data_IF_103944938034
#
_entry.id   IF_103944938034
#
_cell.length_a   1.000
_cell.length_b   1.000
_cell.length_c   1.000
_cell.angle_alpha   90.00
_cell.angle_beta   90.00
_cell.angle_gamma   90.00
#
_symmetry.space_group_name_H-M   'P 1'
#
loop_
_entity.id
_entity.type
_entity.pdbx_description
1 polymer ?
#
# COMPACT_ATOMS: atom_id res chain seq x y z
N UNK A 1 -10.96 -19.23 19.61
CA UNK A 1 -9.20 -19.47 18.90
C UNK A 1 -8.14 -18.90 18.91
N UNK A 2 -8.46 -17.71 18.68
CA UNK A 2 -7.13 -17.02 18.14
C UNK A 2 -6.49 -16.92 19.49
N UNK A 3 -6.90 -16.43 20.52
CA UNK A 3 -6.50 -16.26 21.85
C UNK A 3 -5.52 -17.44 22.31
N UNK A 4 -5.62 -18.93 21.92
CA UNK A 4 -4.61 -19.75 22.01
C UNK A 4 -3.56 -19.72 21.12
N UNK A 5 -3.98 -19.15 19.86
CA UNK A 5 -2.77 -19.45 18.81
C UNK A 5 -2.27 -18.64 19.09
N UNK A 6 -2.11 -17.26 20.13
CA UNK A 6 -1.37 -16.10 20.74
C UNK A 6 -0.89 -16.71 21.88
N UNK A 7 -1.13 -17.57 22.46
CA UNK A 7 -1.03 -17.66 23.94
C UNK A 7 0.75 -18.72 23.09
N UNK A 8 0.07 -19.99 22.63
CA UNK A 8 1.28 -20.94 22.20
C UNK A 8 2.39 -19.90 21.56
N UNK A 9 2.26 -18.77 20.78
CA UNK A 9 3.27 -18.09 19.82
C UNK A 9 4.10 -17.15 21.00
N UNK A 10 3.75 -16.70 22.13
CA UNK A 10 4.20 -16.25 22.90
C UNK A 10 4.83 -17.18 23.79
N UNK A 11 4.62 -18.74 24.10
CA UNK A 11 5.48 -19.37 24.82
C UNK A 11 6.46 -19.91 23.85
N UNK A 12 6.14 -20.23 22.68
CA UNK A 12 7.25 -20.84 21.94
C UNK A 12 8.47 -19.86 21.95
N UNK A 13 7.92 -18.42 21.64
CA UNK A 13 9.15 -16.82 21.75
C UNK A 13 9.92 -17.15 23.14
N UNK A 14 9.53 -17.99 24.56
CA UNK A 14 10.33 -17.92 25.53
C UNK A 14 10.81 -18.91 25.85
N UNK A 15 10.60 -20.04 25.17
CA UNK A 15 11.24 -21.44 25.29
C UNK A 15 12.68 -21.01 24.65
N UNK A 16 13.70 -21.73 25.59
CA UNK A 16 14.92 -22.18 24.68
C UNK A 16 14.61 -23.78 24.21
N UNK A 17 14.41 -23.64 22.59
CA UNK A 17 14.22 -25.17 22.65
C UNK A 17 15.48 -26.37 22.70
N UNK A 18 14.80 -26.86 23.40
CA UNK A 18 16.01 -28.29 23.31
C UNK A 18 16.34 -28.42 22.65
N UNK A 19 17.14 -28.67 21.91
CA UNK A 19 17.26 -30.08 20.57
C UNK A 19 17.62 -31.06 20.90
N UNK A 20 17.75 -31.60 21.76
CA UNK A 20 17.89 -33.10 22.47
C UNK A 20 16.60 -34.15 22.64
N UNK A 21 15.25 -33.24 22.41
CA UNK A 21 13.87 -33.57 22.34
C UNK A 21 13.55 -33.57 21.29
N UNK A 22 14.29 -34.01 19.87
CA UNK A 22 13.93 -33.46 18.82
C UNK A 22 12.43 -34.40 18.05
N UNK A 23 12.96 -36.25 18.91
CA UNK A 23 11.51 -36.88 18.46
C UNK A 23 10.36 -36.30 19.27
N UNK A 24 10.17 -35.70 20.04
CA UNK A 24 9.20 -34.77 20.61
C UNK A 24 8.49 -33.96 20.35
N UNK A 25 9.12 -32.95 19.78
CA UNK A 25 8.71 -31.78 19.41
C UNK A 25 8.31 -32.06 17.71
N UNK A 26 9.10 -32.84 16.81
CA UNK A 26 8.77 -33.11 15.79
C UNK A 26 6.91 -33.63 15.63
N UNK A 27 6.17 -34.03 15.76
CA UNK A 27 4.81 -34.43 16.30
C UNK A 27 3.89 -33.13 16.87
N UNK A 28 4.69 -32.03 17.90
CA UNK A 28 3.85 -30.78 18.35
C UNK A 28 4.10 -29.59 17.22
N UNK A 29 5.34 -29.81 16.42
CA UNK A 29 5.45 -28.90 15.24
C UNK A 29 4.51 -29.26 14.47
N UNK A 30 4.33 -30.57 13.76
CA UNK A 30 3.25 -30.68 12.67
C UNK A 30 2.10 -30.65 13.29
N UNK A 31 1.57 -30.76 14.40
CA UNK A 31 0.40 -30.29 15.06
C UNK A 31 0.39 -28.94 14.85
N UNK A 32 0.79 -28.30 15.28
CA UNK A 32 1.12 -27.04 15.18
C UNK A 32 0.85 -26.39 13.43
N UNK A 33 1.32 -26.51 12.68
CA UNK A 33 0.90 -26.50 11.49
C UNK A 33 -0.45 -26.63 10.56
N UNK A 34 -0.75 -28.15 11.03
CA UNK A 34 -2.26 -28.51 10.44
C UNK A 34 -3.01 -27.57 11.05
N UNK A 35 -3.20 -27.58 12.47
CA UNK A 35 -4.04 -26.44 12.95
C UNK A 35 -3.90 -24.98 11.90
N UNK A 36 -2.84 -24.47 12.12
CA UNK A 36 -2.62 -23.25 11.50
C UNK A 36 -3.37 -23.36 10.30
N UNK A 37 -3.05 -24.25 9.60
CA UNK A 37 -3.96 -24.44 7.89
C UNK A 37 -5.30 -24.86 7.92
N UNK A 38 -5.44 -25.70 9.03
CA UNK A 38 -7.16 -25.35 9.47
C UNK A 38 -7.70 -23.99 9.74
N UNK A 39 -6.91 -23.94 11.10
CA UNK A 39 -7.59 -22.42 10.96
C UNK A 39 -7.75 -21.09 10.41
N UNK A 40 -6.98 -21.31 9.12
CA UNK A 40 -6.96 -20.55 8.25
C UNK A 40 -7.51 -20.75 6.97
N UNK A 41 -7.72 -22.07 6.66
CA UNK A 41 -9.27 -22.30 5.74
C UNK A 41 -10.64 -22.29 6.21
N UNK A 42 -11.06 -22.31 7.53
CA UNK A 42 -12.06 -21.87 8.28
C UNK A 42 -12.31 -20.24 7.73
N UNK A 43 -11.32 -19.51 8.15
CA UNK A 43 -11.42 -17.78 7.97
C UNK A 43 -10.93 -17.28 6.52
N UNK A 44 -10.23 -18.07 6.25
CA UNK A 44 -9.51 -17.19 4.71
C UNK A 44 -11.26 -16.93 3.63
N UNK A 45 -12.21 -17.69 3.63
CA UNK A 45 -13.44 -17.07 2.99
C UNK A 45 -14.00 -15.83 3.22
N UNK A 46 -13.84 -15.59 4.93
CA UNK A 46 -14.25 -14.20 5.42
C UNK A 46 -13.81 -13.08 4.70
N UNK A 47 -12.04 -13.03 4.68
CA UNK A 47 -10.98 -11.63 4.85
C UNK A 47 -10.72 -11.76 3.51
N UNK A 48 -11.25 -12.93 2.75
CA UNK A 48 -11.20 -12.92 0.90
C UNK A 48 -12.13 -12.51 0.32
N UNK A 49 -13.60 -12.44 0.72
CA UNK A 49 -14.34 -11.59 0.36
C UNK A 49 -14.50 -10.01 0.06
N UNK A 50 -14.97 -9.43 -0.62
CA UNK A 50 -15.05 -8.56 -1.39
C UNK A 50 -16.17 -7.20 -0.23
N UNK A 51 -17.45 -8.09 0.38
CA UNK A 51 -18.01 -7.43 1.11
C UNK A 51 -17.94 -8.24 2.44
N UNK A 52 -17.07 -8.64 3.37
CA UNK A 52 -17.14 -9.43 4.30
C UNK A 52 -17.94 -8.50 5.63
N UNK A 53 -18.73 -7.31 5.44
CA UNK A 53 -20.02 -6.98 6.10
C UNK A 53 -20.91 -7.20 5.56
N UNK A 54 -21.06 -7.41 4.21
CA UNK A 54 -22.10 -7.37 3.64
C UNK A 54 -22.37 -5.93 2.62
N UNK A 55 -22.76 -6.06 1.50
CA UNK A 55 -23.25 -4.46 1.06
C UNK A 55 -24.73 -4.31 0.81
N UNK A 56 -25.01 -3.27 1.24
CA UNK A 56 -26.49 -3.04 0.30
C UNK A 56 -26.12 -1.79 0.24
N UNK A 57 -25.85 -1.30 -0.88
CA UNK A 57 -25.91 0.23 -1.74
C UNK A 57 -27.30 0.86 -1.06
N UNK A 58 -26.83 1.78 -0.06
CA UNK A 58 -28.22 2.61 -0.20
C UNK A 58 -27.90 3.74 -1.17
N UNK A 59 -27.42 4.35 -1.90
CA UNK A 59 -27.47 5.08 -2.84
C UNK A 59 -28.43 5.29 -3.74
N UNK A 60 -29.33 6.06 -3.65
CA UNK A 60 -30.76 5.32 -4.30
C UNK A 60 -30.97 6.77 -5.66
N UNK A 61 -29.33 7.59 -5.96
CA UNK A 61 -29.09 8.42 -6.89
C UNK A 61 -28.40 7.32 -8.31
N UNK A 62 -28.88 7.75 -9.39
CA UNK A 62 -28.38 7.08 -10.42
C UNK A 62 -27.24 7.66 -11.21
N UNK A 63 -26.79 8.80 -10.97
CA UNK A 63 -25.29 9.30 -11.38
C UNK A 63 -24.28 8.81 -11.07
N UNK A 64 -24.67 8.60 -9.15
CA UNK A 64 -23.22 8.20 -8.52
C UNK A 64 -23.09 6.59 -8.69
N UNK A 65 -24.34 6.06 -9.01
CA UNK A 65 -24.69 4.63 -9.73
C UNK A 65 -23.88 4.69 -11.10
N UNK A 66 -23.73 5.03 -11.48
CA UNK A 66 -23.42 5.31 -13.25
C UNK A 66 -21.89 5.26 -12.72
N UNK A 67 -21.06 6.40 -12.32
CA UNK A 67 -20.17 6.80 -12.04
C UNK A 67 -19.12 5.85 -11.14
N UNK A 68 -20.10 4.77 -10.07
CA UNK A 68 -19.18 3.62 -9.40
C UNK A 68 -19.29 2.89 -10.30
N UNK A 69 -20.00 2.50 -11.28
CA UNK A 69 -20.12 1.27 -12.28
C UNK A 69 -19.14 1.10 -13.35
N UNK A 70 -18.78 2.82 -13.64
CA UNK A 70 -17.22 3.11 -14.47
C UNK A 70 -16.17 3.16 -13.69
N UNK A 71 -16.10 3.06 -12.19
CA UNK A 71 -14.66 2.74 -11.31
C UNK A 71 -14.82 1.61 -11.28
N UNK A 72 -15.80 0.57 -11.17
CA UNK A 72 -15.80 -0.56 -10.98
C UNK A 72 -15.34 -1.76 -12.70
N UNK A 73 -15.84 -1.14 -13.40
CA UNK A 73 -15.29 -1.63 -15.10
C UNK A 73 -13.92 -1.17 -15.00
N UNK A 74 -12.96 0.29 -14.32
CA UNK A 74 -11.90 0.67 -14.59
C UNK A 74 -11.12 -0.52 -13.93
N UNK A 75 -11.36 -0.90 -12.31
CA UNK A 75 -10.55 -1.68 -11.79
C UNK A 75 -10.89 -2.84 -11.69
N UNK A 76 -11.74 -3.16 -12.55
CA UNK A 76 -12.01 -4.82 -12.16
C UNK A 76 -11.71 -5.33 -11.07
N UNK A 77 -12.45 -5.40 -9.99
CA UNK A 77 -12.49 -5.86 -8.80
C UNK A 77 -12.99 -7.54 -8.94
N UNK A 78 -12.16 -8.41 -9.42
CA UNK A 78 -12.84 -9.74 -9.11
C UNK A 78 -13.31 -10.36 -8.16
N UNK A 79 -13.89 -10.94 -8.10
CA UNK A 79 -14.65 -11.47 -6.63
C UNK A 79 -14.85 -13.20 -7.08
N UNK A 80 -13.84 -13.40 -7.03
CA UNK A 80 -13.41 -15.00 -7.54
C UNK A 80 -13.60 -16.06 -6.13
N UNK A 81 -14.21 -15.49 -5.23
CA UNK A 81 -14.84 -15.99 -3.57
C UNK A 81 -16.01 -16.77 -3.97
N UNK A 82 -16.41 -17.93 -4.61
CA UNK A 82 -17.23 -18.36 -4.66
C UNK A 82 -17.99 -19.55 -2.91
N UNK A 83 -16.97 -18.94 -2.18
CA UNK A 83 -17.51 -19.77 -0.71
C UNK A 83 -18.92 -19.57 -0.49
N UNK A 84 -18.92 -18.93 -0.47
CA UNK A 84 -20.85 -18.28 -0.14
C UNK A 84 -21.71 -18.55 -1.63
N UNK A 85 -21.32 -19.33 -2.45
CA UNK A 85 -22.19 -19.16 -3.44
C UNK A 85 -23.12 -20.60 -3.04
N UNK A 86 -22.64 -21.62 -2.80
CA UNK A 86 -23.20 -22.82 -2.45
C UNK A 86 -23.38 -23.34 -1.53
N UNK A 87 -24.24 -24.00 -0.21
CA UNK A 87 -23.79 -24.67 0.39
C UNK A 87 -23.61 -25.38 0.29
N UNK A 88 -21.89 -25.45 0.95
CA UNK A 88 -21.13 -26.57 0.97
C UNK A 88 -20.99 -27.66 2.06
N UNK A 89 -21.24 -28.85 2.05
CA UNK A 89 -20.97 -30.14 2.82
C UNK A 89 -19.47 -30.18 3.24
N UNK A 90 -18.97 -29.64 4.09
CA UNK A 90 -17.26 -30.27 4.53
C UNK A 90 -17.47 -31.95 4.12
N UNK A 91 -16.64 -32.03 3.23
CA UNK A 91 -16.21 -33.62 3.14
C UNK A 91 -15.94 -33.97 4.48
N UNK A 92 -16.33 -34.95 4.53
CA UNK A 92 -16.05 -35.75 5.97
C UNK A 92 -14.78 -36.56 6.00
N UNK A 93 -13.50 -35.80 5.40
CA UNK A 93 -12.45 -35.84 5.67
C UNK A 93 -11.84 -34.93 6.77
N UNK A 94 -11.46 -35.99 7.96
CA UNK A 94 -10.86 -35.27 9.36
C UNK A 94 -11.92 -34.50 10.57
N UNK A 95 -13.36 -35.48 10.60
CA UNK A 95 -13.80 -35.81 11.70
C UNK A 95 -12.82 -36.15 12.42
N UNK A 96 -12.01 -35.74 13.02
CA UNK A 96 -11.17 -36.00 14.75
C UNK A 96 -11.65 -34.72 15.45
N UNK A 97 -12.31 -34.50 16.46
CA UNK A 97 -12.12 -33.97 17.72
C UNK A 97 -13.70 -32.66 17.72
N UNK A 98 -14.64 -32.93 16.90
CA UNK A 98 -15.82 -32.50 17.22
C UNK A 98 -16.80 -32.94 19.10
N UNK A 99 -16.02 -34.64 18.85
CA UNK A 99 -16.53 -35.38 20.31
C UNK A 99 -15.75 -34.35 21.37
N UNK A 100 -14.52 -34.70 21.16
CA UNK A 100 -13.26 -33.99 22.49
C UNK A 100 -13.53 -32.79 22.78
N UNK A 101 -14.27 -31.54 21.73
CA UNK A 101 -15.07 -30.05 22.08
C UNK A 101 -16.27 -30.18 23.08
N UNK A 102 -16.70 -31.64 22.71
CA UNK A 102 -18.00 -31.61 23.20
C UNK A 102 -18.24 -32.15 24.66
N UNK A 103 -17.11 -33.13 24.76
CA UNK A 103 -16.32 -33.40 25.96
C UNK A 103 -15.78 -32.64 27.44
N UNK A 104 -15.37 -32.12 26.46
CA UNK A 104 -14.13 -31.05 27.46
C UNK A 104 -15.77 -29.40 27.82
N UNK A 105 -16.87 -29.64 26.77
CA UNK A 105 -17.88 -28.83 27.62
C UNK A 105 -19.05 -29.25 28.32
N UNK A 106 -19.12 -30.38 28.38
CA UNK A 106 -20.26 -31.22 29.10
C UNK A 106 -19.55 -31.13 30.79
N UNK A 107 -18.10 -31.01 30.96
CA UNK A 107 -17.75 -30.92 32.60
C UNK A 107 -17.93 -29.46 33.23
N UNK A 108 -18.53 -28.13 32.54
CA UNK A 108 -18.59 -27.04 33.64
C UNK A 108 -19.98 -26.96 33.99
N UNK A 109 -20.08 -27.68 34.85
CA UNK A 109 -21.19 -27.82 35.95
C UNK A 109 -21.69 -26.40 35.90
N UNK A 110 -22.40 -26.40 35.44
CA UNK A 110 -23.70 -24.78 35.25
C UNK A 110 -24.87 -24.91 36.32
N UNK A 111 -25.20 -26.18 36.80
CA UNK A 111 -26.37 -26.34 37.61
C UNK A 111 -26.02 -25.28 39.22
N UNK A 112 -26.23 -23.73 39.10
CA UNK A 112 -27.06 -23.01 39.57
C UNK A 112 -28.31 -22.07 38.88
N UNK A 113 -28.88 -22.82 39.22
CA UNK A 113 -30.41 -21.49 38.74
C UNK A 113 -30.30 -20.41 39.51
N UNK A 114 -29.68 -18.97 38.14
CA UNK A 114 -30.37 -18.15 38.71
C UNK A 114 -31.51 -17.73 38.15
N UNK A 115 -32.37 -17.86 38.46
CA UNK A 115 -33.66 -16.92 37.96
C UNK A 115 -33.80 -15.54 38.36
N UNK A 116 -33.66 -15.21 36.66
CA UNK A 116 -33.86 -13.25 36.46
C UNK A 116 -32.86 -13.08 36.13
N UNK A 117 -32.92 -12.81 34.94
CA UNK A 117 -32.95 -12.35 33.81
C UNK A 117 -32.82 -12.33 31.96
N UNK A 118 -33.93 -12.07 31.71
CA UNK A 118 -33.98 -11.64 30.20
C UNK A 118 -32.39 -12.01 29.56
N UNK A 119 -31.96 -13.16 29.19
CA UNK A 119 -30.53 -12.82 28.45
C UNK A 119 -30.94 -12.35 27.02
N UNK A 120 -30.21 -10.97 27.12
CA UNK A 120 -30.19 -10.21 25.73
C UNK A 120 -29.51 -11.25 24.97
N UNK A 121 -29.89 -11.88 23.62
CA UNK A 121 -29.08 -12.65 22.91
C UNK A 121 -28.04 -11.77 22.21
N UNK A 122 -26.91 -12.06 22.72
CA UNK A 122 -25.89 -11.45 21.73
C UNK A 122 -26.10 -11.41 20.45
N UNK A 123 -26.96 -10.96 20.22
CA UNK A 123 -26.89 -10.62 18.01
C UNK A 123 -25.54 -10.83 17.68
N UNK A 124 -24.55 -12.04 17.03
CA UNK A 124 -23.41 -12.31 16.26
C UNK A 124 -23.60 -11.17 15.08
N UNK A 125 -23.03 -9.83 14.86
CA UNK A 125 -22.83 -9.15 14.29
C UNK A 125 -22.23 -9.95 13.09
N UNK A 126 -22.40 -9.67 11.73
CA UNK A 126 -20.87 -9.76 10.77
C UNK A 126 -19.66 -9.21 11.13
N UNK A 127 -20.03 -8.05 11.53
CA UNK A 127 -18.07 -7.27 11.55
C UNK A 127 -17.70 -7.96 13.55
N UNK A 128 -18.56 -8.45 14.14
CA UNK A 128 -17.59 -9.56 15.10
C UNK A 128 -16.92 -10.58 14.28
N UNK A 129 -18.01 -11.42 13.67
CA UNK A 129 -17.46 -12.62 12.32
C UNK A 129 -15.71 -11.89 11.66
N UNK A 130 -16.21 -10.89 11.07
CA UNK A 130 -15.17 -10.27 10.44
C UNK A 130 -13.39 -10.01 11.46
N UNK A 131 -13.97 -9.14 12.55
CA UNK A 131 -13.10 -9.10 13.49
C UNK A 131 -11.89 -10.55 14.20
N UNK A 132 -12.98 -11.82 14.41
CA UNK A 132 -12.95 -12.52 14.67
C UNK A 132 -11.83 -13.67 13.91
N UNK A 133 -12.19 -13.46 12.20
CA UNK A 133 -11.70 -13.93 11.17
C UNK A 133 -10.22 -13.56 10.87
N UNK A 134 -10.06 -12.45 10.64
CA UNK A 134 -8.62 -11.74 10.72
C UNK A 134 -7.93 -11.50 11.51
N UNK A 135 -8.61 -11.83 12.66
CA UNK A 135 -7.44 -11.67 13.82
C UNK A 135 -6.80 -13.12 14.06
N UNK A 136 -7.66 -14.50 13.89
CA UNK A 136 -7.42 -15.66 13.79
C UNK A 136 -6.36 -15.59 12.87
N UNK A 137 -6.85 -14.88 11.69
CA UNK A 137 -5.25 -15.21 10.70
C UNK A 137 -3.85 -14.66 10.94
N UNK A 138 -3.95 -13.31 11.40
CA UNK A 138 -2.88 -12.91 12.02
C UNK A 138 -1.96 -13.78 12.99
N UNK A 139 -2.51 -14.20 13.89
CA UNK A 139 -2.36 -14.99 15.01
C UNK A 139 -1.42 -16.40 14.12
N UNK A 140 -2.29 -16.87 13.57
CA UNK A 140 -1.68 -18.41 12.39
C UNK A 140 -0.26 -17.52 11.81
N UNK A 141 -0.62 -16.58 11.02
CA UNK A 141 0.88 -15.66 9.91
C UNK A 141 2.40 -15.48 11.21
N UNK A 142 1.48 -15.44 12.50
CA UNK A 142 2.35 -14.87 13.60
C UNK A 142 3.48 -16.20 14.02
N UNK A 143 2.54 -17.01 14.09
CA UNK A 143 3.07 -18.79 14.27
C UNK A 143 3.58 -19.24 13.40
N UNK A 144 3.20 -19.20 12.09
CA UNK A 144 4.29 -19.56 11.15
C UNK A 144 5.82 -19.05 10.67
N UNK A 145 5.50 -17.55 10.75
CA UNK A 145 6.53 -16.94 10.78
C UNK A 145 7.75 -16.81 12.00
N UNK A 146 7.25 -17.24 13.27
CA UNK A 146 8.06 -17.68 14.45
C UNK A 146 8.42 -18.93 14.36
N UNK A 147 7.81 -20.08 13.68
CA UNK A 147 8.36 -21.27 13.32
C UNK A 147 9.35 -21.31 12.64
N UNK A 148 9.38 -20.56 11.51
CA UNK A 148 10.57 -20.80 10.66
C UNK A 148 11.81 -19.79 11.52
N UNK A 149 11.38 -19.24 12.81
CA UNK A 149 12.54 -18.36 12.92
C UNK A 149 13.06 -19.21 14.22
N UNK A 150 12.31 -19.61 14.75
CA UNK A 150 13.00 -20.15 16.11
C UNK A 150 13.48 -22.18 15.62
N UNK A 151 12.73 -22.70 15.20
CA UNK A 151 13.12 -24.21 14.91
C UNK A 151 14.65 -24.01 13.59
N UNK A 152 15.27 -24.68 13.96
CA UNK A 152 16.33 -25.73 12.87
C UNK A 152 15.88 -26.16 11.91
N UNK A 153 15.87 -25.80 10.23
CA UNK A 153 16.07 -26.76 9.31
C UNK A 153 16.66 -28.15 9.15
N UNK A 154 16.22 -28.76 8.25
CA UNK A 154 16.67 -29.57 7.94
C UNK A 154 17.59 -29.25 6.48
N UNK A 155 18.88 -29.82 7.28
CA UNK A 155 19.97 -29.55 6.12
C UNK A 155 20.13 -30.33 4.90
N UNK A 156 19.93 -31.89 5.35
CA UNK A 156 19.54 -32.94 4.32
C UNK A 156 18.49 -33.94 4.60
N UNK A 157 17.85 -34.31 3.77
CA UNK A 157 17.09 -35.60 4.06
C UNK A 157 17.67 -36.90 5.02
N UNK A 158 17.27 -37.12 6.10
CA UNK A 158 17.39 -38.09 7.38
C UNK A 158 18.17 -36.86 8.05
N UNK A 159 18.81 -36.02 8.29
CA UNK A 159 19.41 -35.10 9.49
C UNK A 159 18.05 -35.01 10.96
N UNK A 160 18.92 -36.03 11.68
CA UNK A 160 18.06 -36.06 13.15
C UNK A 160 17.82 -34.58 13.34
N UNK A 161 18.44 -33.69 13.30
CA UNK A 161 18.45 -32.95 14.13
C UNK A 161 17.68 -31.21 13.40
N UNK A 162 17.01 -31.60 12.65
CA UNK A 162 15.94 -30.59 11.91
C UNK A 162 14.58 -30.59 12.57
N UNK A 163 13.94 -29.73 12.97
CA UNK A 163 12.10 -29.67 13.17
C UNK A 163 11.00 -28.99 11.89
N UNK A 164 12.45 -28.44 11.40
CA UNK A 164 11.24 -28.09 9.32
C UNK A 164 11.79 -28.74 8.56
N UNK A 165 11.12 -29.70 7.84
CA UNK A 165 11.23 -30.12 6.73
C UNK A 165 11.82 -28.85 5.73
N UNK A 166 12.16 -29.36 4.63
CA UNK A 166 12.50 -28.23 3.50
C UNK A 166 10.94 -28.29 2.65
N UNK A 167 9.86 -29.14 2.71
CA UNK A 167 8.31 -29.07 1.95
C UNK A 167 7.56 -28.28 2.57
N UNK A 168 7.65 -28.09 4.14
CA UNK A 168 6.96 -27.84 5.52
C UNK A 168 7.36 -26.18 4.75
N UNK A 169 8.70 -25.80 4.58
CA UNK A 169 9.24 -24.79 4.47
C UNK A 169 8.25 -23.77 3.30
N UNK A 170 8.55 -24.79 1.79
CA UNK A 170 8.11 -24.38 0.97
C UNK A 170 6.41 -24.27 1.18
N UNK A 171 5.31 -25.28 1.91
CA UNK A 171 3.93 -24.81 2.25
C UNK A 171 4.16 -23.64 3.10
N UNK A 172 4.73 -23.70 4.04
CA UNK A 172 4.08 -22.43 4.56
C UNK A 172 4.70 -21.15 3.73
N UNK A 173 5.86 -20.89 2.63
CA UNK A 173 6.09 -19.59 1.71
C UNK A 173 4.38 -20.19 1.02
N UNK A 174 4.06 -20.75 0.19
CA UNK A 174 2.97 -21.14 -0.57
C UNK A 174 1.84 -20.04 0.10
N UNK A 175 1.76 -20.92 1.86
CA UNK A 175 0.40 -20.53 2.44
C UNK A 175 0.81 -18.49 2.62
N UNK A 176 1.41 -18.07 2.81
CA UNK A 176 1.61 -16.88 2.91
C UNK A 176 1.48 -15.84 1.45
N UNK A 177 2.29 -16.49 0.54
CA UNK A 177 2.00 -16.12 -1.35
C UNK A 177 0.44 -15.77 -1.31
N UNK A 178 -0.18 -17.23 -0.53
CA UNK A 178 -2.04 -16.70 -1.23
C UNK A 178 -2.55 -15.83 -0.18
N UNK A 179 -2.20 -15.73 0.85
CA UNK A 179 -2.88 -14.92 1.79
C UNK A 179 -2.71 -13.60 1.38
N UNK A 180 -1.39 -13.36 1.13
CA UNK A 180 -0.95 -11.86 0.15
C UNK A 180 -1.54 -11.63 -0.69
N UNK A 181 -1.69 -12.47 -1.66
CA UNK A 181 -2.08 -12.53 -2.98
C UNK A 181 -3.40 -12.20 -3.11
N UNK A 182 -3.94 -13.06 -2.01
CA UNK A 182 -5.64 -13.45 -2.73
C UNK A 182 -6.60 -12.31 -1.30
N UNK A 183 -6.19 -12.06 -0.42
CA UNK A 183 -6.98 -11.68 0.69
C UNK A 183 -6.94 -9.64 0.36
N UNK A 184 -8.38 -9.16 1.07
CA UNK A 184 -8.79 -8.13 0.56
C UNK A 184 -9.11 -7.78 1.64
N UNK A 185 -8.80 -8.31 2.77
CA UNK A 185 -9.07 -7.30 3.85
C UNK A 185 -7.82 -6.60 4.78
N UNK A 186 -7.39 -5.51 5.12
CA UNK A 186 -6.43 -4.66 5.05
C UNK A 186 -5.27 -5.43 6.19
N UNK A 187 -6.38 -5.49 7.55
CA UNK A 187 -5.46 -6.33 9.13
C UNK A 187 -4.80 -7.40 8.59
N UNK A 188 -5.68 -8.34 7.71
CA UNK A 188 -5.06 -9.70 7.35
C UNK A 188 -3.62 -9.72 6.52
N UNK A 189 -3.66 -8.70 5.31
CA UNK A 189 -2.56 -9.05 4.60
C UNK A 189 -1.13 -8.06 5.39
N UNK A 190 -1.52 -7.40 6.08
CA UNK A 190 -0.54 -6.21 7.28
C UNK A 190 0.16 -7.31 8.28
N UNK A 191 -0.54 -8.06 8.47
CA UNK A 191 -0.37 -9.51 9.54
C UNK A 191 0.29 -10.26 9.29
N UNK A 192 -0.04 -11.00 8.04
CA UNK A 192 0.57 -11.86 7.00
C UNK A 192 2.07 -11.46 6.68
N UNK A 193 1.56 -10.15 5.98
CA UNK A 193 3.27 -9.63 5.75
C UNK A 193 4.67 -9.44 7.12
N UNK A 194 3.78 -9.44 8.25
CA UNK A 194 4.87 -9.51 9.54
C UNK A 194 4.98 -11.00 9.79
N UNK A 195 5.08 -11.77 9.31
CA UNK A 195 4.94 -13.29 9.55
C UNK A 195 6.00 -13.60 8.18
N UNK A 196 5.88 -13.24 7.29
CA UNK A 196 6.43 -13.60 5.90
C UNK A 196 7.70 -12.89 5.73
N UNK A 197 7.30 -11.70 6.41
CA UNK A 197 9.37 -11.32 6.98
C UNK A 197 9.96 -11.98 7.34
N UNK A 198 9.25 -13.00 8.33
CA UNK A 198 10.31 -13.46 9.36
C UNK A 198 10.79 -14.79 8.37
N UNK A 199 9.87 -15.30 7.77
CA UNK A 199 10.38 -16.43 6.63
C UNK A 199 11.22 -15.88 5.65
N UNK A 200 11.19 -15.10 4.90
CA UNK A 200 12.12 -14.49 4.11
C UNK A 200 13.47 -13.90 4.46
N UNK A 201 13.71 -13.33 5.38
CA UNK A 201 15.22 -12.95 6.67
C UNK A 201 15.57 -14.63 6.80
N UNK A 202 15.09 -15.53 7.20
CA UNK A 202 15.34 -17.02 7.04
C UNK A 202 16.12 -17.64 5.96
N UNK A 203 15.19 -17.45 5.45
CA UNK A 203 15.37 -18.24 3.68
C UNK A 203 16.57 -17.60 3.32
N UNK A 204 17.45 -16.42 3.23
CA UNK A 204 17.98 -15.66 2.57
C UNK A 204 19.84 -16.30 3.31
N UNK A 205 19.20 -17.00 4.61
CA UNK A 205 20.52 -16.69 5.52
C UNK A 205 20.77 -18.90 6.09
N UNK A 206 19.85 -19.62 4.96
CA UNK A 206 19.32 -20.85 4.99
C UNK A 206 20.96 -21.56 4.31
N UNK A 207 21.31 -22.31 5.09
CA UNK A 207 22.37 -23.25 4.09
C UNK A 207 22.07 -24.21 3.13
N UNK A 208 20.99 -23.75 2.79
CA UNK A 208 19.87 -24.88 1.98
C UNK A 208 19.76 -24.52 0.57
N UNK A 209 20.77 -24.35 -0.36
CA UNK A 209 20.52 -23.59 -1.55
C UNK A 209 18.80 -23.31 -2.57
N UNK A 210 18.65 -24.79 -2.49
CA UNK A 210 17.14 -24.85 -2.92
C UNK A 210 16.15 -23.73 -1.90
N UNK A 211 16.20 -23.88 -0.77
CA UNK A 211 15.36 -22.65 0.00
C UNK A 211 15.94 -21.18 0.05
N UNK A 212 17.37 -21.25 -0.27
CA UNK A 212 17.27 -19.74 -0.85
C UNK A 212 17.12 -19.01 -1.94
N UNK A 213 16.85 -19.83 -3.39
CA UNK A 213 16.34 -19.56 -4.34
C UNK A 213 14.55 -19.59 -4.46
N UNK A 214 14.03 -19.49 -3.08
CA UNK A 214 12.64 -19.48 -3.28
C UNK A 214 12.47 -17.87 -3.27
N UNK A 215 13.04 -17.20 -2.43
CA UNK A 215 12.52 -15.29 -2.77
C UNK A 215 12.36 -14.86 -4.25
N UNK A 216 13.71 -15.33 -4.41
CA UNK A 216 13.94 -14.86 -6.09
C UNK A 216 12.76 -15.49 -6.86
N UNK A 217 12.92 -17.06 -7.11
CA UNK A 217 11.34 -17.70 -7.80
C UNK A 217 9.85 -16.76 -7.42
N UNK A 218 10.01 -16.35 -6.30
CA UNK A 218 8.49 -16.07 -5.92
C UNK A 218 8.50 -14.36 -6.49
N UNK A 219 9.47 -13.99 -6.45
CA UNK A 219 9.70 -12.41 -7.01
C UNK A 219 9.53 -12.07 -8.40
N UNK A 220 10.10 -13.62 -9.47
CA UNK A 220 10.02 -13.25 -10.58
C UNK A 220 8.29 -13.80 -11.02
N UNK A 221 8.16 -14.91 -10.40
CA UNK A 221 6.47 -15.07 -10.92
C UNK A 221 5.43 -14.04 -10.40
N UNK A 222 5.58 -13.62 -9.32
CA UNK A 222 4.67 -12.36 -9.22
C UNK A 222 4.83 -11.34 -10.38
N UNK A 223 6.10 -11.14 -10.19
CA UNK A 223 6.39 -10.08 -11.25
C UNK A 223 5.57 -10.17 -12.95
N UNK A 224 5.77 -11.33 -13.18
CA UNK A 224 5.40 -12.54 -14.37
C UNK A 224 3.83 -11.83 -14.04
N UNK A 225 3.31 -12.26 -13.03
CA UNK A 225 2.16 -12.45 -12.76
C UNK A 225 1.30 -10.52 -13.44
N UNK A 226 2.13 -9.84 -13.25
CA UNK A 226 1.62 -8.28 -13.12
C UNK A 226 1.74 -8.22 -14.54
N UNK A 227 2.85 -9.42 -15.20
CA UNK A 227 3.08 -8.24 -16.64
C UNK A 227 2.04 -8.76 -17.47
N UNK A 228 1.64 -10.06 -17.24
CA UNK A 228 0.70 -10.91 -18.28
C UNK A 228 -0.55 -10.48 -18.06
N UNK A 229 -1.37 -9.71 -17.07
CA UNK A 229 -2.21 -9.24 -17.20
C UNK A 229 -3.58 -10.14 -17.10
N UNK A 230 -3.22 -11.61 -17.26
CA UNK A 230 -4.11 -12.60 -17.14
C UNK A 230 -5.31 -12.45 -16.80
N UNK A 231 -6.69 -12.17 -17.51
CA UNK A 231 -8.38 -12.47 -17.27
C UNK A 231 -8.04 -13.49 -16.34
N UNK A 232 -7.48 -14.86 -15.84
CA UNK A 232 -7.80 -15.65 -15.00
C UNK A 232 -6.83 -15.62 -13.98
N UNK A 233 -5.97 -14.47 -13.48
CA UNK A 233 -5.17 -14.37 -12.45
C UNK A 233 -5.31 -13.72 -11.11
N UNK A 234 -4.97 -14.76 -9.98
CA UNK A 234 -5.91 -14.58 -8.68
C UNK A 234 -5.51 -13.37 -7.81
N UNK A 235 -4.23 -12.55 -8.86
CA UNK A 235 -4.25 -11.36 -8.71
C UNK A 235 -4.93 -10.32 -8.22
N UNK A 236 -5.32 -9.62 -6.38
CA UNK A 236 -6.20 -8.66 -5.72
C UNK A 236 -6.52 -7.14 -6.42
N UNK A 237 -7.46 -7.11 -7.51
CA UNK A 237 -6.84 -6.17 -8.15
C UNK A 237 -7.97 -4.91 -7.81
N UNK A 238 -7.18 -4.91 -6.25
CA UNK A 238 -8.30 -3.83 -5.95
C UNK A 238 -7.12 -2.17 -5.72
N UNK A 239 -8.08 -1.15 -5.75
CA UNK A 239 -7.69 0.52 -5.79
C UNK A 239 -6.25 0.48 -5.47
N UNK A 240 -5.32 -0.60 -4.52
CA UNK A 240 -3.99 -0.35 -3.70
C UNK A 240 -3.62 -1.81 -4.07
N UNK A 241 -4.10 -2.60 -5.04
CA UNK A 241 -3.31 -3.60 -4.89
C UNK A 241 -3.37 -4.48 -3.97
N UNK A 242 -3.95 -4.56 -2.54
CA UNK A 242 -3.96 -5.17 -1.47
C UNK A 242 -2.76 -5.91 -0.99
N UNK A 243 -2.42 -6.90 -0.93
CA UNK A 243 -1.33 -7.49 -0.12
C UNK A 243 0.12 -7.60 -1.32
N UNK A 244 -0.10 -7.49 -2.68
CA UNK A 244 1.49 -7.10 -3.61
C UNK A 244 2.57 -6.64 -3.10
N UNK A 245 2.04 -5.46 -2.73
CA UNK A 245 3.30 -4.84 -2.44
C UNK A 245 4.08 -4.83 -1.14
N UNK A 246 3.00 -5.58 -0.21
CA UNK A 246 3.29 -6.16 1.31
C UNK A 246 4.49 -7.71 0.97
N UNK A 247 3.97 -8.09 -0.06
CA UNK A 247 4.58 -9.08 -0.99
C UNK A 247 5.89 -9.11 -1.11
N UNK A 248 6.14 -8.27 -2.05
CA UNK A 248 6.89 -7.78 -3.09
C UNK A 248 7.91 -6.92 -2.17
N UNK A 249 7.83 -5.69 -1.24
CA UNK A 249 8.50 -6.04 -0.15
C UNK A 249 9.15 -6.41 0.59
N UNK A 250 8.58 -7.78 1.16
CA UNK A 250 9.01 -8.59 1.94
C UNK A 250 9.90 -9.38 1.34
N UNK A 251 9.97 -9.73 0.50
CA UNK A 251 11.11 -10.08 -0.63
C UNK A 251 12.18 -9.54 -0.55
N UNK A 252 12.48 -8.21 -0.98
CA UNK A 252 13.30 -6.79 -1.47
C UNK A 252 13.81 -6.60 -0.66
N UNK A 253 12.87 -6.22 0.79
CA UNK A 253 13.84 -5.83 1.93
C UNK A 253 14.75 -6.98 2.87
N UNK A 254 14.33 -8.26 2.26
CA UNK A 254 15.29 -9.57 2.73
C UNK A 254 16.77 -9.72 2.26
N UNK A 255 16.94 -8.97 0.50
CA UNK A 255 17.81 -9.28 0.13
C UNK A 255 19.26 -9.01 0.83
N UNK A 256 20.40 -9.71 1.11
CA UNK A 256 21.38 -9.24 1.50
C UNK A 256 22.16 -7.86 1.08
N UNK A 257 22.15 -7.11 1.61
CA UNK A 257 22.64 -5.41 1.43
C UNK A 257 24.26 -5.70 1.13
N UNK A 258 25.12 -6.97 1.37
CA UNK A 258 26.50 -6.83 1.38
C UNK A 258 26.60 -7.79 -0.32
N UNK A 259 25.36 -7.80 -0.98
CA UNK A 259 25.50 -7.92 -2.51
C UNK A 259 25.39 -6.58 -3.49
N UNK A 260 25.18 -7.11 -4.85
CA UNK A 260 24.90 -5.95 -5.56
C UNK A 260 23.03 -5.37 -5.80
N UNK A 261 22.33 -6.20 -4.53
CA UNK A 261 20.92 -6.00 -4.61
C UNK A 261 20.40 -5.80 -5.92
N UNK A 262 20.81 -6.91 -6.70
CA UNK A 262 20.37 -7.36 -8.33
C UNK A 262 18.93 -7.93 -8.27
N UNK A 263 18.15 -8.03 -7.21
CA UNK A 263 16.53 -8.57 -7.30
C UNK A 263 16.20 -7.05 -7.09
N UNK A 264 16.35 -6.41 -6.18
CA UNK A 264 16.52 -4.54 -6.27
C UNK A 264 16.08 -4.03 -7.63
N UNK A 265 17.43 -4.20 -8.23
CA UNK A 265 17.75 -3.44 -9.65
C UNK A 265 16.95 -3.83 -10.35
N UNK A 266 16.59 -5.02 -10.76
CA UNK A 266 15.61 -5.60 -11.48
C UNK A 266 14.38 -4.92 -11.68
N UNK A 267 13.71 -5.34 -10.10
CA UNK A 267 12.66 -5.01 -9.84
C UNK A 267 11.99 -3.47 -9.76
N UNK A 268 12.52 -2.65 -9.87
CA UNK A 268 12.78 -1.80 -9.69
C UNK A 268 12.68 -1.04 -11.17
N UNK A 269 13.76 -1.47 -12.25
CA UNK A 269 13.90 -1.27 -13.91
C UNK A 269 12.44 -1.38 -14.51
N UNK A 270 11.47 -2.77 -14.24
CA UNK A 270 10.63 -3.61 -14.42
C UNK A 270 8.88 -2.70 -14.32
N UNK A 271 9.34 -2.44 -12.77
CA UNK A 271 8.26 -1.74 -12.37
C UNK A 271 7.99 -0.01 -12.76
N UNK A 272 9.19 0.55 -12.83
CA UNK A 272 9.42 2.24 -13.52
C UNK A 272 9.06 2.20 -14.95
N UNK A 273 9.14 0.35 -15.91
CA UNK A 273 8.73 0.23 -16.95
C UNK A 273 7.13 0.03 -17.57
N UNK A 274 6.79 -0.70 -16.46
CA UNK A 274 5.27 -1.00 -16.33
C UNK A 274 4.09 0.44 -15.82
N UNK A 275 5.07 1.37 -15.05
CA UNK A 275 4.11 2.69 -14.50
C UNK A 275 4.54 3.46 -15.55
N UNK A 276 5.07 3.70 -16.79
CA UNK A 276 5.27 4.50 -17.79
C UNK A 276 3.67 4.50 -18.34
N UNK A 277 3.24 5.60 -18.84
CA UNK A 277 2.28 5.14 -20.44
C UNK A 277 2.91 5.15 -21.09
N UNK A 278 2.34 3.37 -21.82
CA UNK A 278 2.85 3.05 -23.26
C UNK A 278 1.34 2.82 -24.69
N UNK A 279 1.66 3.22 -25.32
CA UNK A 279 0.24 3.27 -26.35
C UNK A 279 -0.20 1.71 -26.09
N UNK A 280 -1.72 2.32 -26.29
CA UNK A 280 -2.88 1.27 -26.15
C UNK A 280 -2.66 -0.08 -25.81
N UNK A 281 -2.01 -0.93 -25.93
CA UNK A 281 -1.76 -2.13 -25.45
C UNK A 281 -1.53 -3.42 -24.23
N UNK A 282 -1.15 -2.28 -23.37
CA UNK A 282 -0.78 -3.27 -21.84
C UNK A 282 -1.94 -2.57 -21.16
N UNK A 283 -2.18 -3.38 -20.10
CA UNK A 283 -3.71 -3.35 -19.42
C UNK A 283 -2.79 -2.31 -18.45
N UNK A 284 -4.02 -1.46 -18.44
CA UNK A 284 -4.04 -0.24 -17.40
C UNK A 284 -3.69 -0.81 -15.74
N UNK A 285 -4.14 -2.38 -15.53
CA UNK A 285 -4.44 -2.47 -14.29
C UNK A 285 -2.75 -3.08 -13.63
N UNK A 286 -2.20 -3.11 -15.14
CA UNK A 286 -0.66 -3.59 -14.49
C UNK A 286 0.07 -2.09 -14.07
N UNK A 287 -0.37 -0.80 -14.61
CA UNK A 287 0.39 -0.18 -14.64
C UNK A 287 -0.29 0.46 -13.20
N UNK A 288 -1.56 0.46 -12.93
CA UNK A 288 -1.74 0.80 -11.61
C UNK A 288 -1.30 -0.26 -10.41
N UNK A 289 -0.84 -1.56 -10.60
CA UNK A 289 -0.15 -2.23 -9.86
C UNK A 289 1.27 -1.40 -8.94
N UNK A 290 1.80 -1.54 -10.56
CA UNK A 290 3.79 -1.11 -10.98
C UNK A 290 3.56 0.16 -9.83
N UNK A 291 2.38 1.41 -10.03
CA UNK A 291 2.76 2.60 -9.38
C UNK A 291 2.48 2.44 -8.06
N UNK A 292 1.43 1.24 -7.27
CA UNK A 292 1.30 1.36 -5.84
C UNK A 292 2.49 0.30 -5.43
N UNK A 293 3.23 -0.55 -6.27
CA UNK A 293 4.00 -1.32 -5.72
C UNK A 293 5.44 -0.34 -5.54
N UNK A 294 5.71 0.86 -6.62
CA UNK A 294 6.68 1.54 -6.66
C UNK A 294 6.71 2.48 -5.36
N UNK A 295 5.69 3.23 -5.01
CA UNK A 295 4.46 3.83 -4.22
C UNK A 295 5.19 2.81 -2.62
N UNK A 296 4.73 1.65 -2.10
CA UNK A 296 5.03 0.73 -1.14
C UNK A 296 6.81 0.63 -0.84
N UNK A 297 7.32 0.29 -2.52
CA UNK A 297 8.88 0.48 -2.00
C UNK A 297 9.58 1.92 -1.64
N UNK A 298 9.19 3.38 -2.31
CA UNK A 298 9.55 4.35 -1.71
C UNK A 298 9.28 4.43 -0.44
N UNK A 299 8.46 4.26 0.10
CA UNK A 299 7.81 4.35 1.32
C UNK A 299 9.13 3.22 2.70
N UNK A 300 9.45 2.57 2.27
CA UNK A 300 10.47 1.19 3.16
C UNK A 300 11.36 1.89 3.11
N UNK A 301 11.24 1.77 4.67
CA UNK A 301 12.63 2.51 5.52
C UNK A 301 14.03 1.52 5.34
N UNK A 302 13.51 0.75 5.65
CA UNK A 302 14.24 -0.92 5.44
C UNK A 302 15.30 -0.96 3.78
N UNK A 303 14.75 -0.30 2.99
CA UNK A 303 15.73 0.03 1.69
C UNK A 303 16.80 0.77 1.55
N UNK A 304 16.36 2.09 2.38
CA UNK A 304 17.45 2.87 2.81
C UNK A 304 17.84 3.87 1.47
N UNK A 305 19.46 4.04 1.83
CA UNK A 305 19.66 4.63 -0.25
C UNK A 305 19.69 4.33 -1.19
N UNK A 306 19.33 2.66 -1.16
CA UNK A 306 19.51 1.57 -2.59
C UNK A 306 18.05 2.57 -3.10
N UNK A 307 16.87 3.05 -2.88
CA UNK A 307 16.33 2.85 -3.85
C UNK A 307 16.11 4.64 -4.34
N UNK A 308 17.06 5.22 -4.06
CA UNK A 308 17.54 6.95 -4.22
C UNK A 308 17.93 6.80 -5.49
N UNK A 309 18.10 5.86 -6.30
CA UNK A 309 18.54 6.04 -7.36
C UNK A 309 17.74 5.86 -8.98
N UNK A 310 15.93 5.36 -7.88
CA UNK A 310 15.34 5.18 -8.97
C UNK A 310 14.20 6.35 -8.53
N UNK A 311 14.16 7.13 -7.94
CA UNK A 311 13.34 8.53 -7.42
C UNK A 311 13.14 9.63 -8.58
N UNK A 312 14.00 9.60 -9.17
CA UNK A 312 14.03 10.67 -10.64
C UNK A 312 13.28 9.86 -11.47
N UNK A 313 13.34 8.54 -11.88
CA UNK A 313 11.85 7.81 -12.66
C UNK A 313 11.03 7.39 -12.04
N UNK A 314 10.71 7.14 -10.75
CA UNK A 314 9.39 7.04 -9.68
C UNK A 314 8.47 8.16 -10.48
N UNK A 315 9.42 9.74 -9.76
CA UNK A 315 8.90 10.97 -10.30
C UNK A 315 8.27 11.14 -11.44
N UNK A 316 8.97 11.04 -12.52
CA UNK A 316 8.37 10.95 -13.67
C UNK A 316 7.10 9.87 -14.33
N UNK A 317 7.29 8.19 -13.58
CA UNK A 317 6.32 7.84 -14.20
C UNK A 317 4.47 8.39 -13.16
N UNK A 318 5.08 9.17 -11.85
CA UNK A 318 4.32 9.83 -11.62
C UNK A 318 3.01 10.87 -11.70
N UNK A 319 4.36 11.13 -12.26
CA UNK A 319 3.71 13.02 -12.95
C UNK A 319 3.15 12.60 -14.56
N UNK A 320 3.40 11.89 -14.94
CA UNK A 320 2.87 10.97 -16.91
C UNK A 320 1.51 10.95 -16.50
N UNK A 321 1.49 9.93 -15.48
CA UNK A 321 -0.06 9.27 -14.69
C UNK A 321 -0.85 10.37 -14.35
N UNK A 322 -0.90 11.67 -14.06
CA UNK A 322 -1.34 12.59 -13.56
C UNK A 322 -2.84 13.41 -15.12
N UNK A 323 -2.20 12.95 -15.95
CA UNK A 323 -2.79 13.26 -16.91
C UNK A 323 -3.99 12.06 -17.76
N UNK A 324 -3.60 10.61 -17.18
CA UNK A 324 -4.02 9.61 -17.67
C UNK A 324 -5.55 9.62 -17.71
N UNK A 325 -6.31 9.22 -18.68
CA UNK A 325 -7.88 9.10 -18.94
C UNK A 325 -8.60 7.60 -17.76
N UNK A 326 -7.53 7.54 -17.54
CA UNK A 326 -8.02 6.18 -16.54
C UNK A 326 -8.05 6.56 -14.68
N UNK A 327 -8.94 6.40 -14.35
CA UNK A 327 -9.06 7.40 -12.54
C UNK A 327 -8.37 6.62 -11.90
N UNK A 328 -7.73 5.23 -11.71
CA UNK A 328 -7.87 4.44 -11.13
C UNK A 328 -5.83 4.66 -11.16
N UNK A 329 -5.03 4.88 -12.24
CA UNK A 329 -4.02 5.30 -12.78
C UNK A 329 -3.45 6.85 -12.15
N UNK A 330 -4.34 7.89 -12.20
CA UNK A 330 -4.41 8.71 -11.11
C UNK A 330 -4.33 8.94 -10.09
N UNK A 331 -5.31 8.25 -9.50
CA UNK A 331 -5.40 8.20 -8.17
C UNK A 331 -3.91 7.32 -7.48
N UNK A 332 -3.51 6.10 -8.21
CA UNK A 332 -2.18 5.68 -8.17
C UNK A 332 -0.78 6.36 -8.46
N UNK A 333 -0.88 7.46 -9.40
CA UNK A 333 0.45 8.47 -9.40
C UNK A 333 -0.13 9.50 -8.37
N UNK A 334 -1.03 9.70 -8.37
CA UNK A 334 -1.25 11.29 -6.90
C UNK A 334 -0.39 10.18 -5.56
N UNK A 335 -1.00 8.97 -5.17
CA UNK A 335 -0.35 8.48 -4.15
C UNK A 335 0.76 7.98 -3.75
N UNK A 336 1.54 7.70 -5.48
CA UNK A 336 3.01 7.61 -5.59
C UNK A 336 3.72 9.29 -5.46
N UNK A 337 3.50 9.79 -5.71
CA UNK A 337 3.93 11.60 -5.83
C UNK A 337 4.15 11.71 -4.43
N UNK A 338 3.03 11.77 -3.41
CA UNK A 338 3.12 12.29 -2.43
C UNK A 338 3.82 11.34 -2.02
N UNK A 339 4.42 9.74 -1.95
CA UNK A 339 5.45 9.34 -1.22
C UNK A 339 6.72 9.96 -1.95
N UNK A 340 7.00 9.95 -2.70
CA UNK A 340 8.14 10.46 -3.31
C UNK A 340 8.74 12.00 -3.05
N UNK A 341 7.69 12.67 -2.15
CA UNK A 341 7.78 14.02 -2.19
C UNK A 341 8.33 13.85 -0.33
N UNK A 342 7.66 13.15 -0.10
CA UNK A 342 8.16 13.01 1.03
C UNK A 342 9.83 12.80 1.84
N UNK A 343 9.58 11.35 0.90
CA UNK A 343 11.15 10.68 0.29
C UNK A 343 12.14 11.44 0.15
N UNK A 344 12.17 12.54 -0.67
CA UNK A 344 12.93 13.72 -0.88
C UNK A 344 12.71 14.54 -0.46
N UNK A 345 12.15 15.55 0.04
CA UNK A 345 11.93 16.42 1.06
C UNK A 345 12.14 15.99 2.68
N UNK A 346 11.51 14.90 3.20
CA UNK A 346 11.22 14.67 4.22
C UNK A 346 10.09 15.13 4.54
N UNK A 347 9.42 14.72 5.86
CA UNK A 347 8.52 15.08 6.93
C UNK A 347 8.73 16.49 7.43
N UNK A 348 7.33 16.97 7.24
CA UNK A 348 7.42 18.41 7.52
C UNK A 348 7.65 18.67 9.03
N UNK A 349 8.55 19.16 9.32
CA UNK A 349 8.94 19.43 11.20
C UNK A 349 8.09 21.11 11.31
N UNK A 350 7.03 21.09 11.35
CA UNK A 350 6.26 22.03 12.00
C UNK A 350 4.84 22.54 11.17
N UNK A 351 4.02 23.30 11.85
CA UNK A 351 2.43 24.06 10.80
C UNK A 351 2.96 24.78 10.24
N UNK A 352 4.12 25.74 10.27
CA UNK A 352 4.58 26.71 9.16
C UNK A 352 4.99 25.82 7.60
N UNK A 353 4.61 26.43 6.65
CA UNK A 353 5.49 25.40 5.69
C UNK A 353 6.20 25.96 5.45
N UNK A 354 6.70 27.51 5.57
CA UNK A 354 7.94 28.22 5.10
C UNK A 354 9.16 28.21 5.67
N UNK A 355 9.24 27.33 6.60
CA UNK A 355 10.62 26.83 7.87
C UNK A 355 11.54 26.37 7.24
N UNK A 356 12.74 26.87 6.98
CA UNK A 356 14.44 26.85 6.54
C UNK A 356 14.62 25.42 6.88
N UNK A 357 13.68 24.56 7.66
CA UNK A 357 14.11 23.18 7.98
C UNK A 357 13.33 22.56 7.07
N UNK A 358 12.04 22.81 6.62
CA UNK A 358 11.15 22.30 5.65
C UNK A 358 11.48 22.37 4.10
N UNK A 359 12.66 23.29 4.10
CA UNK A 359 13.10 23.57 2.27
C UNK A 359 14.32 22.73 1.96
N UNK A 360 14.46 22.57 1.01
CA UNK A 360 15.51 22.38 -0.21
C UNK A 360 15.80 23.13 -1.11
N UNK A 361 16.98 23.61 -1.01
CA UNK A 361 17.29 24.65 -2.43
C UNK A 361 17.09 23.65 -3.62
N UNK A 362 16.51 24.61 -4.63
CA UNK A 362 16.68 23.94 -6.48
C UNK A 362 18.19 23.42 -6.29
N UNK A 363 19.25 24.31 -6.18
CA UNK A 363 20.25 23.69 -6.81
C UNK A 363 20.55 21.86 -5.93
N UNK A 364 20.72 21.90 -5.10
CA UNK A 364 20.61 20.57 -4.02
C UNK A 364 19.71 19.55 -4.84
N UNK A 365 18.23 20.12 -5.23
CA UNK A 365 17.45 19.20 -5.39
C UNK A 365 18.02 18.38 -7.40
N UNK A 366 18.29 19.68 -7.56
CA UNK A 366 18.53 19.58 -9.04
C UNK A 366 20.21 18.61 -9.34
N UNK A 367 21.15 18.90 -8.12
CA UNK A 367 22.57 18.29 -8.00
C UNK A 367 22.59 16.69 -7.77
N UNK A 368 21.21 16.32 -7.10
CA UNK A 368 20.88 14.94 -6.56
C UNK A 368 19.98 14.10 -7.55
N UNK A 369 19.18 15.14 -8.31
CA UNK A 369 18.11 14.47 -9.43
C UNK A 369 18.06 15.10 -10.74
N UNK A 370 19.60 15.34 -11.22
CA UNK A 370 19.63 16.34 -12.87
C UNK A 370 18.52 15.92 -13.51
N UNK A 371 18.23 14.50 -13.75
CA UNK A 371 17.04 14.68 -15.07
C UNK A 371 16.02 14.74 -14.69
N UNK A 372 15.22 15.35 -13.45
CA UNK A 372 14.15 15.90 -13.64
C UNK A 372 13.88 17.45 -13.84
N UNK A 373 14.93 18.13 -14.37
CA UNK A 373 14.97 19.50 -14.44
C UNK A 373 14.62 19.97 -15.42
N UNK A 374 15.09 18.86 -17.41
CA UNK A 374 14.35 19.06 -18.10
C UNK A 374 13.43 18.95 -18.20
N UNK A 375 12.97 16.97 -17.64
CA UNK A 375 11.59 16.98 -17.64
C UNK A 375 10.47 17.83 -16.87
N UNK A 376 10.71 18.36 -15.73
CA UNK A 376 9.75 19.40 -15.21
C UNK A 376 9.65 20.25 -15.82
N UNK A 377 10.84 20.90 -16.71
CA UNK A 377 10.40 22.29 -17.26
C UNK A 377 9.60 21.56 -18.13
N UNK A 378 9.64 21.21 -18.98
CA UNK A 378 8.71 20.55 -20.44
C UNK A 378 7.14 20.33 -19.36
N UNK A 379 7.10 19.51 -18.71
CA UNK A 379 5.78 19.49 -18.06
C UNK A 379 4.87 20.75 -17.75
N UNK A 380 5.93 21.77 -17.05
CA UNK A 380 5.23 22.96 -16.37
C UNK A 380 5.00 23.73 -18.04
N UNK A 381 5.91 23.78 -18.97
CA UNK A 381 5.32 24.45 -20.09
C UNK A 381 4.15 23.96 -21.72
N UNK A 382 3.70 22.67 -20.76
CA UNK A 382 2.83 22.20 -20.85
C UNK A 382 1.10 22.77 -20.76
N UNK A 383 1.40 22.45 -18.85
CA UNK A 383 0.62 23.06 -18.28
C UNK A 383 0.25 24.73 -17.98
N UNK A 384 1.06 25.67 -18.48
CA UNK A 384 1.44 26.82 -18.18
C UNK A 384 0.21 27.48 -18.62
N UNK A 385 -0.19 26.84 -20.17
CA UNK A 385 -1.40 27.51 -21.24
C UNK A 385 -2.39 27.03 -20.27
N UNK A 386 -2.97 25.45 -19.49
CA UNK A 386 -3.70 25.35 -18.98
C UNK A 386 -4.02 26.32 -17.98
N UNK A 387 -3.36 26.41 -17.12
CA UNK A 387 -3.61 27.77 -15.61
C UNK A 387 -4.42 28.96 -15.99
N UNK A 388 -4.11 29.31 -17.44
CA UNK A 388 -4.80 30.68 -17.76
C UNK A 388 -6.71 30.31 -17.79
N UNK A 389 -6.59 29.12 -18.81
CA UNK A 389 -7.94 28.50 -18.78
C UNK A 389 -8.70 28.33 -17.25
N UNK A 390 -8.17 27.61 -16.78
CA UNK A 390 -8.51 27.14 -14.96
C UNK A 390 -9.06 28.45 -14.18
N UNK A 391 -7.97 29.49 -14.84
CA UNK A 391 -8.84 30.85 -13.92
C UNK A 391 -9.65 30.88 -14.49
N UNK A 392 -10.03 30.69 -15.58
CA UNK A 392 -11.57 31.23 -16.10
C UNK A 392 -12.49 30.20 -16.22
N UNK A 393 -12.46 29.07 -15.60
CA UNK A 393 -13.29 27.70 -14.96
C UNK A 393 -14.72 28.50 -14.43
N UNK A 394 -16.07 28.04 -14.43
CA UNK A 394 -16.99 28.22 -13.76
C UNK A 394 -16.95 27.67 -12.23
N UNK A 395 -16.18 26.57 -12.36
CA UNK A 395 -15.86 26.23 -10.82
C UNK A 395 -14.77 26.92 -10.01
N UNK A 396 -15.67 27.73 -8.84
CA UNK A 396 -14.73 28.39 -7.90
C UNK A 396 -13.51 28.09 -7.81
N UNK A 397 -13.21 26.47 -7.68
CA UNK A 397 -12.39 25.94 -7.04
C UNK A 397 -10.56 25.47 -7.91
N UNK A 398 -11.26 25.51 -9.26
CA UNK A 398 -10.53 25.52 -10.18
C UNK A 398 -10.27 26.74 -10.33
N UNK A 399 -10.68 28.03 -10.16
CA UNK A 399 -9.62 29.01 -10.01
C UNK A 399 -9.18 29.41 -8.88
N UNK A 400 -9.61 29.11 -8.00
CA UNK A 400 -8.62 28.73 -6.56
C UNK A 400 -7.37 28.26 -7.11
N UNK A 401 -7.43 27.16 -7.40
CA UNK A 401 -6.46 26.49 -7.51
C UNK A 401 -5.29 26.72 -8.94
N UNK A 402 -5.55 27.39 -9.66
CA UNK A 402 -5.16 28.36 -10.79
C UNK A 402 -4.68 29.43 -10.03
N UNK A 403 -5.03 30.37 -9.44
CA UNK A 403 -4.40 31.05 -8.75
C UNK A 403 -3.00 30.95 -7.83
N UNK A 404 -3.34 29.68 -6.97
CA UNK A 404 -2.64 29.09 -6.43
C UNK A 404 -1.16 28.92 -7.22
N UNK A 405 -1.13 28.09 -8.17
CA UNK A 405 -0.47 27.86 -9.30
C UNK A 405 0.41 28.85 -9.92
N UNK A 406 -0.04 29.77 -10.28
CA UNK A 406 0.54 31.24 -10.52
C UNK A 406 1.46 31.60 -10.11
N UNK A 407 1.53 31.37 -8.53
CA UNK A 407 2.15 32.36 -7.61
C UNK A 407 4.03 31.62 -7.54
N UNK A 408 4.60 30.35 -7.71
CA UNK A 408 5.54 29.94 -7.97
C UNK A 408 6.12 30.50 -9.32
N UNK A 409 5.48 30.81 -10.41
CA UNK A 409 5.92 31.21 -11.54
C UNK A 409 6.59 32.57 -11.54
N UNK A 410 6.16 33.27 -10.66
CA UNK A 410 6.66 34.85 -11.03
C UNK A 410 7.29 35.16 -9.96
N UNK A 411 8.87 35.27 -10.63
CA UNK A 411 9.57 36.23 -9.66
C UNK A 411 9.31 37.57 -8.91
N UNK A 412 10.06 37.37 -8.08
CA UNK A 412 9.78 38.72 -6.91
C UNK A 412 9.86 40.52 -7.70
N UNK A 413 10.78 40.35 -9.21
CA UNK A 413 10.98 41.51 -9.88
C UNK A 413 10.26 41.61 -10.63
N UNK A 414 9.29 40.27 -11.15
CA UNK A 414 8.15 40.11 -11.82
C UNK A 414 6.76 40.29 -11.60
N UNK A 415 6.95 40.75 -10.52
CA UNK A 415 5.41 41.05 -9.63
C UNK A 415 4.63 41.95 -9.79
N UNK A 416 5.56 43.25 -10.18
CA UNK A 416 4.42 44.37 -10.56
C UNK A 416 4.20 44.18 -12.18
N UNK A 417 4.46 43.90 -13.06
CA UNK A 417 4.61 43.53 -14.61
C UNK A 417 3.62 42.25 -14.48
N UNK A 418 3.72 41.32 -13.97
CA UNK A 418 2.57 40.13 -13.72
C UNK A 418 1.25 41.13 -13.13
N UNK A 419 1.11 42.06 -12.27
CA UNK A 419 -0.14 42.57 -11.47
C UNK A 419 -1.12 43.19 -12.47
N UNK A 420 0.37 43.60 -13.26
CA UNK A 420 -0.24 45.15 -14.47
C UNK A 420 -0.86 44.86 -15.72
N UNK A 421 -0.36 43.44 -16.23
CA UNK A 421 -0.40 42.08 -17.38
C UNK A 421 -1.75 41.78 -16.95
N UNK A 422 -1.85 41.45 -15.61
CA UNK A 422 -3.25 40.26 -14.85
C UNK A 422 -4.40 41.66 -14.80
N UNK A 423 -3.84 42.63 -14.16
CA UNK A 423 -5.60 43.85 -14.91
C UNK A 423 -5.99 44.72 -15.62
N UNK A 424 -4.67 44.38 -16.53
CA UNK A 424 -5.51 44.46 -18.08
C UNK A 424 -6.42 43.88 -18.81
N UNK A 425 -6.10 42.35 -17.95
CA UNK A 425 -7.25 41.09 -18.72
C UNK A 425 -8.50 41.74 -18.53
N UNK A 426 -8.79 42.64 -16.94
CA UNK A 426 -9.86 42.78 -16.45
C UNK A 426 -10.88 43.57 -18.01
N UNK A 427 -12.24 43.49 -18.05
CA UNK A 427 -13.02 44.05 -18.63
C UNK A 427 -13.27 45.32 -18.48
N UNK A 428 -13.07 46.43 -19.65
CA UNK A 428 -13.57 47.66 -19.49
C UNK A 428 -15.03 48.13 -18.89
N UNK A 429 -15.26 49.35 -17.92
CA UNK A 429 -16.56 49.49 -17.88
C UNK A 429 -17.83 49.94 -19.10
N UNK A 430 -17.19 49.60 -20.60
CA UNK A 430 -17.99 49.93 -21.49
C UNK A 430 -18.13 48.81 -22.48
N UNK A 431 -18.00 47.48 -21.88
CA UNK A 431 -17.67 46.38 -22.13
C UNK A 431 -19.22 45.59 -21.86
N UNK A 432 -20.19 44.98 -23.40
CA UNK A 432 -21.16 44.73 -23.40
C UNK A 432 -21.69 43.38 -22.45
N UNK A 433 -20.65 42.82 -22.25
CA UNK A 433 -20.75 41.42 -22.00
C UNK A 433 -19.49 40.81 -21.24
N UNK A 434 -19.97 40.68 -19.57
CA UNK A 434 -18.86 40.30 -18.85
C UNK A 434 -18.97 39.01 -18.39
N UNK A 435 -18.02 38.41 -18.33
CA UNK A 435 -18.22 36.63 -17.15
C UNK A 435 -18.03 36.99 -16.03
N UNK A 436 -18.93 37.20 -15.13
CA UNK A 436 -18.05 37.20 -13.44
C UNK A 436 -17.26 36.12 -13.20
N UNK A 437 -16.88 34.84 -13.52
CA UNK A 437 -16.03 33.96 -13.75
C UNK A 437 -14.48 34.45 -13.59
N UNK A 438 -14.75 34.83 -14.81
CA UNK A 438 -13.08 35.73 -15.38
C UNK A 438 -12.82 36.96 -14.53
N UNK A 439 -13.35 38.08 -14.29
CA UNK A 439 -13.45 38.95 -13.88
C UNK A 439 -12.76 38.20 -12.23
N UNK A 440 -13.27 37.63 -11.50
CA UNK A 440 -13.42 36.49 -10.45
C UNK A 440 -12.67 36.12 -10.39
N UNK A 441 -11.64 35.34 -11.49
CA UNK A 441 -10.58 34.49 -11.82
C UNK A 441 -9.38 35.48 -11.59
N UNK A 442 -8.95 36.62 -12.34
CA UNK A 442 -8.11 37.19 -12.66
C UNK A 442 -7.66 38.08 -10.67
N UNK A 443 -8.52 38.20 -10.83
CA UNK A 443 -8.60 38.91 -9.12
C UNK A 443 -7.82 38.14 -7.83
N UNK A 444 -8.71 36.56 -8.01
CA UNK A 444 -7.90 35.84 -7.41
C UNK A 444 -6.93 35.76 -7.68
N UNK A 445 -6.27 36.11 -8.99
CA UNK A 445 -4.68 35.73 -9.39
C UNK A 445 -3.84 36.81 -8.75
N UNK A 446 -4.34 37.84 -8.86
CA UNK A 446 -3.85 39.07 -8.55
C UNK A 446 -3.35 39.13 -6.98
N UNK A 447 -5.05 38.67 -6.42
CA UNK A 447 -4.73 38.68 -4.89
C UNK A 447 -3.66 37.49 -4.57
N UNK A 448 -4.12 36.50 -4.80
CA UNK A 448 -2.75 35.03 -4.47
C UNK A 448 -1.08 36.14 -4.79
N UNK A 449 -0.86 36.14 -5.77
CA UNK A 449 0.51 36.83 -6.04
C UNK A 449 1.23 38.18 -5.30
N UNK A 450 0.11 38.65 -5.09
CA UNK A 450 0.46 39.83 -3.76
C UNK A 450 0.59 39.44 -2.34
N UNK A 451 -0.54 38.86 -1.93
CA UNK A 451 -0.27 38.00 -0.44
C UNK A 451 0.65 37.79 -0.33
N UNK A 452 0.93 36.54 -1.20
CA UNK A 452 2.08 35.52 -1.12
C UNK A 452 3.01 36.39 -0.53
N UNK A 453 3.27 37.47 -1.40
CA UNK A 453 4.80 38.23 -1.53
C UNK A 453 4.56 38.95 -0.60
N UNK A 454 3.16 39.33 -0.40
CA UNK A 454 3.81 40.70 1.12
C UNK A 454 3.87 39.95 2.53
N UNK A 455 3.28 38.85 2.61
CA UNK A 455 3.33 37.58 3.88
C UNK A 455 4.91 37.24 4.00
N UNK A 456 5.47 36.87 2.94
CA UNK A 456 7.08 36.94 2.82
C UNK A 456 7.93 37.74 3.08
N UNK A 457 7.84 39.32 2.74
CA UNK A 457 8.30 40.24 2.82
C UNK A 457 8.12 40.90 4.76
N UNK A 458 6.63 40.73 5.21
CA UNK A 458 6.73 40.97 6.36
C UNK A 458 7.06 39.79 7.61
N UNK A 459 7.09 38.81 7.23
CA UNK A 459 8.24 37.58 7.63
C UNK A 459 9.78 37.46 7.62
N UNK A 460 10.13 38.02 6.50
CA UNK A 460 11.83 38.38 6.74
C UNK A 460 11.84 40.02 6.80
N UNK A 461 11.06 40.86 7.34
CA UNK A 461 11.30 42.19 8.15
C UNK A 461 11.94 41.74 9.34
N UNK A 462 11.26 40.87 10.07
CA UNK A 462 11.48 40.62 10.94
C UNK A 462 12.52 39.63 11.50
N UNK A 463 13.40 39.01 10.68
CA UNK A 463 14.78 38.45 10.58
C UNK A 463 15.40 39.21 9.89
N UNK A 464 15.60 39.99 9.25
CA UNK A 464 16.27 40.65 8.66
C UNK A 464 17.03 42.33 9.74
N UNK A 465 18.10 41.88 10.79
CA UNK A 465 18.87 42.48 11.92
C UNK A 465 20.08 41.83 12.01
N UNK A 466 19.75 40.19 11.44
CA UNK A 466 21.45 40.15 11.12
C UNK A 466 22.02 39.28 10.24
N UNK A 467 23.32 39.72 9.53
CA UNK A 467 24.09 38.56 8.11
C UNK A 467 23.48 38.90 6.51
N UNK A 468 24.01 40.21 6.72
CA UNK A 468 24.71 40.80 5.88
C UNK A 468 26.04 41.58 6.03
N UNK A 469 27.12 41.26 6.16
CA UNK A 469 28.66 41.75 6.44
C UNK A 469 29.34 40.27 6.29
N UNK A 470 30.14 40.81 4.68
CA UNK A 470 30.71 39.76 4.01
C UNK A 470 30.49 38.63 2.88
#
# INVERSE_FOLDING_TARGET
MYGRVHCITKALQKLSLNLQLVSEWRPVVEKLLLMSYRLSAVVSPVIQSSSPEGLIPMDTDSESANRLQTILNEIQPRDTNDYFNQAKILKECDIFDLEDLKASVSNIDTSAEIKGKEGKTCDVTAQMVLVCCWRSMKEVSLLLGTLCQLLPMQSVPESPDGLLTVEQVKEIGAHFKKHLLQSRHRGAFELAYTGFVKLTEILNRCPNVSLQKLPEQWLWNVLEEIKCSDPSSKLCATRRSAGIPFYIQALLASEPKKGKMDLLKITMKELISLARPMDDSQSTVSQVHALNILRALFRDTRLGENIIPYVADGAKAAILGFTSAVWAVRNSSTLLFSTLITRIFGVKKGKDELFKKNTMTGSEFFSRFPELYPFLLKQLEAVANTVDRCGHSPVYRSREMAARALVPFVMIDEIPDTVRALLAKLPNCTDQCFRQNHIHGTLLQVSKVTVCHFVKHHRMNIVFSCAFSR
#
